data_IF_693585692109
#
_entry.id   IF_693585692109
#
_cell.length_a   1.000
_cell.length_b   1.000
_cell.length_c   1.000
_cell.angle_alpha   90.00
_cell.angle_beta   90.00
_cell.angle_gamma   90.00
#
_symmetry.space_group_name_H-M   'P 1'
#
loop_
_entity.id
_entity.type
_entity.pdbx_description
1 polymer ?
#
# COMPACT_ATOMS: atom_id res chain seq x y z
N UNK A 1 32.85 -10.29 12.62
CA UNK A 1 31.43 -10.55 12.03
C UNK A 1 31.69 -10.04 10.36
N UNK A 2 31.42 -10.90 9.24
CA UNK A 2 31.12 -10.56 7.97
C UNK A 2 30.07 -9.59 7.38
N UNK A 3 30.40 -8.72 6.79
CA UNK A 3 30.33 -7.31 6.00
C UNK A 3 28.98 -8.37 5.32
N UNK A 4 27.73 -7.54 5.46
CA UNK A 4 26.42 -8.23 5.02
C UNK A 4 26.14 -8.03 3.77
N UNK A 5 25.94 -9.25 2.72
CA UNK A 5 25.92 -8.71 1.46
C UNK A 5 25.27 -7.98 0.84
N UNK A 6 25.89 -7.35 0.19
CA UNK A 6 25.41 -5.57 -0.97
C UNK A 6 24.51 -6.02 -1.90
N UNK A 7 22.97 -5.76 -1.59
CA UNK A 7 22.27 -6.15 -2.40
C UNK A 7 21.86 -4.57 -3.47
N UNK A 8 21.72 -4.97 -4.44
CA UNK A 8 21.69 -3.25 -5.27
C UNK A 8 20.61 -3.98 -6.52
N UNK A 9 19.29 -3.72 -5.46
CA UNK A 9 17.50 -3.86 -6.46
C UNK A 9 17.46 -2.82 -7.47
N UNK A 10 16.53 -3.25 -8.58
CA UNK A 10 16.26 -2.07 -9.37
C UNK A 10 14.89 -2.07 -9.36
N UNK A 11 14.21 -0.90 -9.89
CA UNK A 11 12.81 -1.36 -9.74
C UNK A 11 12.37 -1.69 -11.41
N UNK A 12 11.89 -2.52 -11.53
CA UNK A 12 11.08 -3.20 -12.81
C UNK A 12 9.98 -2.55 -13.19
N UNK A 13 9.00 -1.98 -12.19
CA UNK A 13 7.77 -1.34 -12.23
C UNK A 13 7.24 -1.18 -10.97
N UNK A 14 6.38 0.28 -11.33
CA UNK A 14 6.08 0.87 -10.24
C UNK A 14 4.54 1.30 -10.69
N UNK A 15 3.70 1.19 -9.75
CA UNK A 15 2.14 1.86 -10.24
C UNK A 15 2.00 2.44 -8.90
N UNK A 16 0.70 3.48 -9.00
CA UNK A 16 0.19 4.17 -7.96
C UNK A 16 -1.25 3.26 -7.62
N UNK A 17 -1.24 2.92 -6.27
CA UNK A 17 -2.74 2.30 -6.06
C UNK A 17 -3.64 3.27 -5.54
N UNK A 18 -3.04 3.91 -4.97
CA UNK A 18 -3.86 4.90 -3.91
C UNK A 18 -3.41 6.43 -3.93
N UNK A 19 -4.23 7.87 -4.31
CA UNK A 19 -3.55 8.79 -4.45
C UNK A 19 -4.55 10.02 -3.51
N UNK A 20 -3.73 10.55 -2.49
CA UNK A 20 -4.18 10.95 -1.08
C UNK A 20 -4.50 12.41 -1.84
N UNK A 21 -5.90 12.64 -0.86
CA UNK A 21 -6.64 14.39 -1.74
C UNK A 21 -8.24 13.70 -1.30
N UNK A 22 -8.95 15.21 -0.78
CA UNK A 22 -10.36 14.74 -1.18
C UNK A 22 -11.03 14.49 -2.49
N UNK A 23 -10.48 14.30 -3.31
CA UNK A 23 -11.11 13.57 -4.47
C UNK A 23 -12.08 13.03 -4.34
N UNK A 24 -12.24 12.04 -5.55
CA UNK A 24 -13.48 10.75 -5.77
C UNK A 24 -12.78 9.97 -4.66
N UNK A 25 -13.58 9.30 -3.31
CA UNK A 25 -13.21 8.89 -2.56
C UNK A 25 -13.70 9.55 -0.97
N UNK A 26 -12.64 10.96 -0.99
CA UNK A 26 -12.65 11.45 0.33
C UNK A 26 -11.89 10.94 1.78
N UNK A 27 -11.02 10.98 0.84
CA UNK A 27 -9.53 10.07 1.90
C UNK A 27 -8.66 11.32 1.72
N UNK A 28 -8.11 12.05 2.76
CA UNK A 28 -7.39 12.72 2.78
C UNK A 28 -5.48 12.27 3.04
N UNK A 29 -5.12 10.80 3.06
CA UNK A 29 -4.42 10.56 3.24
C UNK A 29 -4.32 8.81 3.18
N UNK A 30 -3.51 8.20 2.69
CA UNK A 30 -3.32 6.83 2.39
C UNK A 30 -1.95 6.48 3.41
N UNK A 31 -1.76 5.87 4.36
CA UNK A 31 -0.70 5.18 4.84
C UNK A 31 -0.98 3.95 5.47
N UNK A 32 0.05 2.96 6.18
CA UNK A 32 0.04 2.12 7.13
C UNK A 32 0.32 0.82 6.04
N UNK A 33 0.62 0.39 4.77
CA UNK A 33 0.45 -0.44 3.99
C UNK A 33 0.78 -1.89 4.16
N UNK A 34 -0.09 -2.50 3.89
CA UNK A 34 0.00 -3.94 3.94
C UNK A 34 -0.47 -4.48 2.45
N UNK A 35 0.86 -5.54 2.55
CA UNK A 35 0.75 -6.39 1.02
C UNK A 35 0.98 -8.09 1.42
N UNK A 36 0.66 -9.08 1.14
CA UNK A 36 0.09 -10.22 1.56
C UNK A 36 0.13 -11.39 -0.38
N UNK A 37 0.41 -12.21 -0.63
CA UNK A 37 0.02 -13.23 -1.71
C UNK A 37 -0.95 -14.27 -0.77
N UNK A 38 -1.80 -14.24 -1.28
CA UNK A 38 -2.60 -16.00 -0.73
C UNK A 38 -2.30 -16.80 -1.42
N UNK A 39 -2.86 -17.84 -0.67
CA UNK A 39 -2.65 -19.65 -1.12
C UNK A 39 -2.82 -19.30 -2.54
N UNK A 40 -3.42 -18.90 -3.42
CA UNK A 40 -4.27 -18.76 -4.89
C UNK A 40 -3.61 -18.03 -5.92
N UNK A 41 -2.43 -17.28 -5.04
CA UNK A 41 -1.25 -16.72 -5.88
C UNK A 41 -1.52 -15.22 -6.25
N UNK A 42 -2.59 -14.67 -5.64
CA UNK A 42 -3.39 -13.61 -6.03
C UNK A 42 -2.72 -12.33 -4.43
N UNK A 43 -1.98 -11.24 -5.45
CA UNK A 43 -1.94 -9.98 -4.20
C UNK A 43 -3.01 -9.58 -3.97
N UNK A 44 -2.95 -9.41 -2.53
CA UNK A 44 -3.65 -8.12 -1.75
C UNK A 44 -2.78 -7.16 -1.59
N UNK A 45 -3.40 -6.06 -1.73
CA UNK A 45 -2.57 -4.91 -1.28
C UNK A 45 -3.72 -4.31 0.37
N UNK A 46 -3.69 -3.35 0.68
CA UNK A 46 -4.55 -2.74 1.78
C UNK A 46 -3.54 -1.69 2.38
N UNK A 47 -4.16 -0.78 2.31
CA UNK A 47 -4.19 1.01 2.84
C UNK A 47 -4.87 1.50 3.73
N UNK A 48 -4.65 1.97 5.26
CA UNK A 48 -5.11 2.62 5.85
C UNK A 48 -5.52 4.08 5.25
N UNK A 49 -6.93 4.61 4.74
CA UNK A 49 -7.38 5.68 4.49
C UNK A 49 -8.03 6.59 5.58
N UNK A 50 -7.11 8.01 5.51
CA UNK A 50 -7.10 8.68 6.54
C UNK A 50 -8.40 9.56 6.12
N UNK A 51 -9.25 9.57 6.90
CA UNK A 51 -10.38 10.31 6.00
C UNK A 51 -10.18 12.35 5.99
N UNK A 52 -9.67 12.34 7.05
CA UNK A 52 -10.01 13.43 7.52
C UNK A 52 -7.82 14.41 7.72
N UNK A 53 -7.84 14.03 8.14
CA UNK A 53 -5.84 13.94 8.38
C UNK A 53 -4.98 13.11 8.16
N UNK A 54 -3.72 13.54 8.47
CA UNK A 54 -2.67 12.26 8.50
C UNK A 54 -2.63 11.49 9.85
N UNK A 55 -3.30 12.27 10.20
CA UNK A 55 -3.09 11.68 12.34
C UNK A 55 -3.20 10.56 12.53
N UNK A 56 -2.35 9.75 13.63
CA UNK A 56 -3.12 8.50 14.31
C UNK A 56 -4.46 8.54 14.89
N UNK A 57 -5.26 9.76 14.39
CA UNK A 57 -6.90 9.78 15.16
C UNK A 57 -7.83 10.31 14.46
N UNK A 58 -8.75 9.97 14.78
CA UNK A 58 -10.39 9.64 13.57
C UNK A 58 -11.03 8.89 12.90
N UNK A 59 -11.35 9.27 12.10
CA UNK A 59 -12.18 8.44 11.34
C UNK A 59 -11.06 7.16 10.42
N UNK A 60 -11.31 6.45 9.97
CA UNK A 60 -10.20 5.90 9.36
C UNK A 60 -10.84 4.60 7.99
N UNK A 61 -10.30 4.30 7.15
CA UNK A 61 -11.23 3.16 6.27
C UNK A 61 -9.91 2.29 6.25
N UNK A 62 -10.11 0.79 5.58
CA UNK A 62 -9.25 -0.17 4.89
C UNK A 62 -9.36 -0.17 3.54
N UNK A 63 -8.86 0.99 2.95
CA UNK A 63 -8.47 0.25 1.32
C UNK A 63 -7.66 -0.67 1.18
N UNK A 64 -8.62 -1.67 -0.05
CA UNK A 64 -7.89 -3.18 -0.51
C UNK A 64 -8.06 -3.10 -1.79
N UNK A 65 -7.35 -3.45 -2.43
CA UNK A 65 -7.18 -3.73 -3.81
C UNK A 65 -6.39 -5.12 -3.95
N UNK A 66 -7.04 -6.23 -5.12
CA UNK A 66 -6.42 -7.43 -5.39
C UNK A 66 -6.34 -7.41 -6.89
N UNK A 67 -5.02 -8.31 -6.82
CA UNK A 67 -4.19 -8.61 -8.44
C UNK A 67 -4.36 -9.80 -8.36
N UNK A 68 -5.00 -10.91 -9.27
CA UNK A 68 -4.80 -12.25 -9.34
C UNK A 68 -3.74 -12.25 -10.41
N UNK A 69 -2.63 -11.26 -11.15
CA UNK A 69 -1.75 -11.84 -11.76
C UNK A 69 -0.92 -11.34 -11.73
N UNK A 70 -0.19 -10.93 -10.11
CA UNK A 70 1.33 -10.72 -9.10
C UNK A 70 1.41 -9.79 -9.47
N UNK A 71 0.14 -8.75 -9.46
CA UNK A 71 0.32 -7.06 -9.37
C UNK A 71 0.75 -6.47 -10.82
#
# INVERSE_FOLDING_TARGET
VAPSPQVRPRVVREQTLWVSGEGRGGVHTFRVPLALVTPGGAVLVCAEGRKRSPDDVGAKIIACRRSPDGG
#
